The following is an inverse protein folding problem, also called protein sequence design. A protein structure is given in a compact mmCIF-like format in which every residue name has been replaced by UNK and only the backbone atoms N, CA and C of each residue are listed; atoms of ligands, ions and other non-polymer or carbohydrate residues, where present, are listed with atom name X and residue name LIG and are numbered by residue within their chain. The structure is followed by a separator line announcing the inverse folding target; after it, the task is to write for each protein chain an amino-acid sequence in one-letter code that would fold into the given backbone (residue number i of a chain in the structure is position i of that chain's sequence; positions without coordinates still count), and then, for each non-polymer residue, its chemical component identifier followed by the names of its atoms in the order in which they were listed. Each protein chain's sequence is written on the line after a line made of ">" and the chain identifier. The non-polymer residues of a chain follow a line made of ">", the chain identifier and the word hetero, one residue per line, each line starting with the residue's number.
data_IF_321945472684
#
_entry.id   IF_321945472684
#
_cell.length_a   1.000
_cell.length_b   1.000
_cell.length_c   1.000
_cell.angle_alpha   90.00
_cell.angle_beta   90.00
_cell.angle_gamma   90.00
#
_symmetry.space_group_name_H-M   'P 1'
#
loop_
_entity.id
_entity.type
_entity.pdbx_description
1 polymer ?
#
# COMPACT_ATOMS: atom_id res chain seq x y z
N UNK A 1 -8.91 14.25 2.07
CA UNK A 1 -8.04 13.29 2.26
C UNK A 1 -8.37 11.98 2.04
N UNK A 2 -7.77 11.00 1.07
CA UNK A 2 -8.29 10.02 0.23
C UNK A 2 -7.23 8.55 0.69
N UNK A 3 -7.46 8.22 1.64
CA UNK A 3 -6.40 7.06 2.08
C UNK A 3 -7.08 5.77 1.33
N UNK A 4 -6.48 5.54 0.20
CA UNK A 4 -6.45 4.19 -0.58
C UNK A 4 -4.97 3.17 -0.49
N UNK A 5 -5.67 2.19 -1.12
CA UNK A 5 -4.65 0.75 -1.02
C UNK A 5 -4.22 0.93 -2.48
N UNK A 6 -3.30 0.58 -2.80
CA UNK A 6 -2.61 0.53 -4.18
C UNK A 6 -1.60 -0.46 -4.39
N UNK A 7 -1.97 -1.10 -5.53
CA UNK A 7 -1.09 -2.08 -5.52
C UNK A 7 -0.13 -1.83 -6.89
N UNK A 8 0.97 -2.51 -6.88
CA UNK A 8 2.12 -1.89 -7.22
C UNK A 8 2.50 -3.58 -8.23
N UNK A 9 3.11 -2.69 -9.10
CA UNK A 9 3.70 -4.22 -10.67
C UNK A 9 4.87 -4.89 -9.65
N UNK A 10 5.50 -4.30 -8.53
CA UNK A 10 5.94 -5.19 -7.86
C UNK A 10 5.39 -6.15 -7.07
N UNK A 11 4.57 -6.28 -6.85
CA UNK A 11 3.37 -6.99 -5.78
C UNK A 11 3.16 -6.41 -4.65
N UNK A 12 3.76 -5.53 -4.01
CA UNK A 12 3.36 -4.51 -2.69
C UNK A 12 2.48 -3.94 -2.59
N UNK A 13 1.84 -4.36 -1.62
CA UNK A 13 0.18 -3.84 -1.46
C UNK A 13 0.91 -2.00 -0.45
N UNK A 14 0.44 -1.15 -0.47
CA UNK A 14 0.36 -0.12 -0.04
C UNK A 14 -0.76 1.17 0.41
N UNK A 15 -0.54 1.59 1.55
CA UNK A 15 -1.62 2.30 2.22
C UNK A 15 -0.66 3.57 1.82
N UNK A 16 -1.72 4.67 1.20
CA UNK A 16 -1.62 5.75 1.65
C UNK A 16 -2.44 6.69 1.44
N UNK A 17 -2.47 8.28 1.60
CA UNK A 17 -3.43 9.25 0.99
C UNK A 17 -2.90 9.66 -0.44
N UNK A 18 -3.62 9.09 -1.52
CA UNK A 18 -3.00 9.23 -2.77
C UNK A 18 -3.61 10.32 -3.57
N UNK A 19 -2.87 11.55 -4.48
CA UNK A 19 -3.52 12.10 -5.12
C UNK A 19 -2.99 11.71 -6.33
N UNK A 20 -3.51 12.91 -7.12
CA UNK A 20 -3.68 12.23 -8.74
C UNK A 20 -2.69 13.51 -9.40
N UNK A 21 -1.60 13.32 -10.02
CA UNK A 21 -0.28 14.74 -11.00
C UNK A 21 -1.92 14.11 -12.53
N UNK A 22 -2.28 15.20 -12.97
CA UNK A 22 -2.56 15.18 -14.43
C UNK A 22 -1.84 16.50 -14.97
N UNK A 23 -1.70 16.44 -16.36
CA UNK A 23 -0.96 17.00 -17.23
C UNK A 23 -2.77 18.31 -18.03
N UNK A 24 -1.81 19.39 -18.55
CA UNK A 24 -2.67 20.20 -19.22
C UNK A 24 -3.70 19.98 -20.00
N UNK A 25 -3.71 18.67 -19.90
CA UNK A 25 -4.90 18.15 -21.07
C UNK A 25 -5.79 16.73 -20.18
N UNK A 26 -5.44 17.10 -18.95
CA UNK A 26 -6.41 16.33 -18.17
C UNK A 26 -5.89 14.65 -18.60
N UNK A 27 -4.54 14.45 -18.51
CA UNK A 27 -4.01 13.19 -18.74
C UNK A 27 -3.19 12.62 -17.46
N UNK A 28 -3.84 11.63 -16.77
CA UNK A 28 -3.11 11.14 -15.68
C UNK A 28 -1.36 10.72 -16.06
N UNK A 29 -0.45 11.57 -15.26
CA UNK A 29 0.64 11.40 -15.26
C UNK A 29 1.42 10.63 -14.21
N UNK A 30 1.08 10.51 -12.72
CA UNK A 30 1.63 9.98 -12.17
C UNK A 30 0.75 10.49 -10.90
N UNK A 31 1.16 9.56 -9.70
CA UNK A 31 0.37 8.88 -8.35
C UNK A 31 1.57 10.02 -7.36
N UNK A 32 0.59 11.01 -6.74
CA UNK A 32 1.69 10.85 -5.23
C UNK A 32 0.90 10.85 -4.12
N UNK A 33 2.06 9.41 -3.70
CA UNK A 33 1.18 8.97 -2.23
C UNK A 33 2.08 9.52 -1.30
N UNK A 34 1.22 9.99 0.04
CA UNK A 34 1.28 10.84 0.83
C UNK A 34 1.59 10.19 1.88
N UNK A 35 2.30 9.49 3.04
CA UNK A 35 3.09 8.94 3.95
C UNK A 35 2.60 7.53 3.51
N UNK A 36 3.44 6.91 2.61
CA UNK A 36 2.98 5.54 2.55
C UNK A 36 2.92 4.54 3.19
N UNK A 37 2.70 3.18 3.59
CA UNK A 37 2.97 2.25 4.18
C UNK A 37 3.17 0.99 3.37
N UNK A 38 3.82 0.17 3.77
CA UNK A 38 3.72 -1.03 3.26
C UNK A 38 2.94 -1.77 3.53
N UNK A 39 1.92 -2.82 3.61
CA UNK A 39 1.12 -3.82 4.34
C UNK A 39 1.77 -5.19 3.58
N UNK A 40 2.35 -6.28 4.92
CA UNK A 40 2.21 -7.49 4.59
C UNK A 40 1.03 -8.24 5.61
N UNK A 41 0.54 -9.47 5.11
CA UNK A 41 0.39 -10.10 5.52
C UNK A 41 1.30 -11.19 6.06
N UNK A 42 1.15 -11.36 7.34
CA UNK A 42 2.11 -12.39 8.44
C UNK A 42 1.23 -13.88 8.31
N UNK A 43 1.39 -14.88 8.18
CA UNK A 43 0.62 -15.88 8.33
C UNK A 43 1.86 -16.78 9.55
N UNK A 44 1.09 -16.73 10.74
CA UNK A 44 2.07 -17.86 11.78
C UNK A 44 1.11 -19.03 12.47
N UNK A 45 1.81 -20.23 12.03
CA UNK A 45 0.53 -21.44 12.94
C UNK A 45 0.81 -21.20 14.61
N UNK A 46 0.11 -21.23 14.90
CA UNK A 46 -0.02 -21.44 16.24
C UNK A 46 -0.50 -22.96 16.49
N UNK A 47 0.80 -23.98 17.63
CA UNK A 47 0.44 -24.87 17.72
C UNK A 47 -0.40 -25.36 19.14
N UNK A 48 -1.60 -25.30 18.90
CA UNK A 48 -2.50 -25.81 20.56
C UNK A 48 -2.88 -27.05 20.13
N UNK A 49 -2.63 -27.46 21.83
CA UNK A 49 -3.02 -29.07 21.92
C UNK A 49 -4.00 -29.14 20.72
N UNK A 50 -3.68 -30.56 20.33
CA UNK A 50 -4.52 -31.18 19.04
C UNK A 50 -5.14 -30.30 17.77
N UNK A 51 -4.86 -29.13 17.86
CA UNK A 51 -4.96 -28.03 16.52
C UNK A 51 -3.68 -27.25 16.41
N UNK A 52 -3.75 -27.17 14.74
CA UNK A 52 -2.94 -26.15 14.67
C UNK A 52 -4.15 -25.13 13.95
N UNK A 53 -3.72 -23.94 13.93
CA UNK A 53 -4.52 -22.81 13.25
C UNK A 53 -3.41 -21.71 12.43
N UNK A 54 -3.82 -21.47 11.60
CA UNK A 54 -3.09 -19.88 10.84
C UNK A 54 -3.52 -18.95 11.41
N UNK A 55 -2.63 -18.15 12.19
CA UNK A 55 -3.27 -16.74 12.52
C UNK A 55 -2.50 -15.89 11.40
N UNK A 56 -3.46 -14.76 11.03
CA UNK A 56 -3.30 -13.72 10.51
C UNK A 56 -2.14 -12.56 11.18
N UNK A 57 -1.85 -12.19 10.55
CA UNK A 57 -1.18 -11.18 11.40
C UNK A 57 -0.88 -9.56 10.10
N UNK A 58 -1.62 -8.58 10.25
CA UNK A 58 -1.00 -7.56 9.22
C UNK A 58 0.15 -6.73 9.79
N UNK A 59 1.36 -5.98 9.31
CA UNK A 59 2.13 -5.53 9.31
C UNK A 59 1.80 -4.52 8.41
N UNK A 60 2.58 -3.13 9.00
CA UNK A 60 2.80 -2.09 8.46
C UNK A 60 4.41 -1.40 8.84
N UNK A 61 4.89 -1.13 7.46
CA UNK A 61 5.92 -0.33 7.92
C UNK A 61 6.09 0.46 6.77
N UNK A 62 6.98 1.87 7.25
CA UNK A 62 6.77 2.86 6.00
C UNK A 62 7.62 2.36 4.73
N UNK A 63 7.38 2.87 3.49
CA UNK A 63 7.17 2.19 2.84
C UNK A 63 8.71 3.22 2.27
N UNK A 64 10.18 2.43 2.06
CA UNK A 64 11.21 3.47 1.56
C UNK A 64 11.48 3.75 2.82
N UNK A 65 11.56 3.08 3.87
CA UNK A 65 11.74 3.40 5.40
C UNK A 65 13.49 3.91 5.59
N UNK A 66 14.32 3.94 4.49
CA UNK A 66 15.61 4.57 4.71
C UNK A 66 15.71 6.40 3.83
N UNK A 67 14.43 6.75 3.11
CA UNK A 67 14.58 7.67 2.54
C UNK A 67 13.60 9.03 3.74
N UNK A 68 13.87 10.00 3.72
CA UNK A 68 13.42 11.42 4.48
C UNK A 68 12.39 11.66 3.82
N UNK A 69 11.66 11.50 2.41
CA UNK A 69 10.28 12.07 1.78
C UNK A 69 9.48 10.99 2.90
N UNK A 70 8.33 12.21 2.81
CA UNK A 70 7.12 11.42 3.32
C UNK A 70 6.44 11.24 2.36
N UNK A 71 6.25 11.92 0.83
CA UNK A 71 5.71 12.24 0.01
C UNK A 71 6.74 11.91 -0.97
N UNK A 72 6.01 10.31 -1.71
CA UNK A 72 6.50 9.72 -3.23
C UNK A 72 6.10 9.99 -4.15
N UNK A 73 6.73 10.61 -5.27
CA UNK A 73 5.93 10.26 -6.38
C UNK A 73 6.06 8.54 -7.30
N UNK A 74 4.71 8.55 -7.27
CA UNK A 74 4.96 7.37 -7.97
C UNK A 74 4.34 7.32 -9.90
N UNK A 75 5.16 7.07 -10.33
CA UNK A 75 4.48 6.49 -11.93
C UNK A 75 3.32 5.76 -12.28
N UNK A 76 2.75 6.38 -13.40
CA UNK A 76 1.32 5.77 -13.38
C UNK A 76 1.16 4.31 -13.72
N UNK A 77 2.55 4.04 -14.53
CA UNK A 77 2.51 2.79 -15.20
C UNK A 77 3.12 1.90 -14.03
N UNK A 78 3.30 2.00 -13.01
CA UNK A 78 3.72 1.30 -11.77
C UNK A 78 2.66 0.71 -10.79
N UNK A 79 1.32 1.24 -11.02
CA UNK A 79 0.49 1.20 -10.30
C UNK A 79 -0.58 0.28 -11.01
N UNK A 80 -1.07 -0.78 -10.86
CA UNK A 80 -1.70 -1.65 -10.98
C UNK A 80 -3.11 -1.43 -10.96
N UNK A 81 -3.62 -1.45 -9.53
CA UNK A 81 -4.59 -0.70 -9.30
C UNK A 81 -4.93 0.11 -8.14
N UNK A 82 -6.12 0.88 -7.57
CA UNK A 82 -6.20 1.34 -6.72
C UNK A 82 -7.54 0.97 -6.02
N UNK A 83 -7.11 0.71 -4.62
CA UNK A 83 -8.54 0.34 -3.97
C UNK A 83 -9.18 0.98 -3.18
N UNK A 84 -10.28 1.12 -2.56
CA UNK A 84 -10.74 1.66 -1.53
C UNK A 84 -10.75 0.87 -0.37
N UNK A 85 -10.24 1.19 0.60
CA UNK A 85 -10.34 0.66 1.98
C UNK A 85 -11.23 -0.08 2.65
N UNK A 86 -11.15 -1.19 3.31
CA UNK A 86 -12.55 -1.77 4.10
C UNK A 86 -12.76 -0.92 5.31
N UNK A 87 -14.00 -0.24 5.58
CA UNK A 87 -13.74 0.21 7.14
C UNK A 87 -14.38 -0.79 7.95
N UNK A 88 -13.16 -0.53 8.87
CA UNK A 88 -12.95 -1.54 10.01
C UNK A 88 -13.68 -0.69 11.16
#
# INVERSE_FOLDING_TARGET
>A
MSIKLALLKSGEEVIADIAEFRNSEDELVSYLFKKPYCVKIKTSQVLVENESRPKHQLAYYKWMSLSKDDDIIVNRDWVVCILSLIHI
#
